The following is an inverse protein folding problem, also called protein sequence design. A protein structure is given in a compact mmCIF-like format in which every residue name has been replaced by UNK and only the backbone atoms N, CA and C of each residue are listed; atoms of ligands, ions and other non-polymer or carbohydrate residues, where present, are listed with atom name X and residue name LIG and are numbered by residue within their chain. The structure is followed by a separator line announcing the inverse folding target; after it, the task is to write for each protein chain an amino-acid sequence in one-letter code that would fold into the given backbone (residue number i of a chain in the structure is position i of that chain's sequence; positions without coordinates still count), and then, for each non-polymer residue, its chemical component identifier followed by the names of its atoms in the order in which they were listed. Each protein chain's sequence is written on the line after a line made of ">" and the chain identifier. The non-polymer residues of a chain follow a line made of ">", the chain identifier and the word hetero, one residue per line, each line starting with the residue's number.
data_IF_791459559774
#
_entry.id   IF_791459559774
#
_cell.length_a   1.000
_cell.length_b   1.000
_cell.length_c   1.000
_cell.angle_alpha   90.00
_cell.angle_beta   90.00
_cell.angle_gamma   90.00
#
_symmetry.space_group_name_H-M   'P 1'
#
loop_
_entity.id
_entity.type
_entity.pdbx_description
1 polymer ?
#
# COMPACT_ATOMS: atom_id res chain seq x y z
N UNK A 1 33.70 7.49 -17.01
CA UNK A 1 33.08 6.27 -17.10
C UNK A 1 31.28 6.39 -16.88
N UNK A 2 31.46 6.70 -15.13
CA UNK A 2 30.27 7.06 -14.52
C UNK A 2 29.33 8.62 -15.28
N UNK A 3 29.84 9.36 -15.66
CA UNK A 3 29.76 10.20 -16.41
C UNK A 3 28.99 10.54 -17.38
N UNK A 4 29.47 9.79 -18.58
CA UNK A 4 29.39 9.65 -19.67
C UNK A 4 28.81 8.17 -20.06
N UNK A 5 28.74 7.22 -19.42
CA UNK A 5 28.64 5.72 -19.81
C UNK A 5 29.53 4.70 -20.13
N UNK A 6 29.59 3.71 -19.99
CA UNK A 6 30.26 2.67 -20.47
C UNK A 6 30.37 3.19 -22.37
N UNK A 7 29.43 3.08 -23.02
CA UNK A 7 29.51 2.95 -24.29
C UNK A 7 29.92 4.16 -24.82
N UNK A 8 29.79 5.18 -24.59
CA UNK A 8 30.26 6.72 -24.83
C UNK A 8 31.45 6.86 -24.48
N UNK A 9 32.20 6.41 -23.46
CA UNK A 9 33.76 6.55 -23.15
C UNK A 9 34.24 5.77 -24.28
N UNK A 10 35.34 6.28 -24.65
CA UNK A 10 36.48 5.95 -25.74
C UNK A 10 38.04 5.79 -24.89
N UNK A 11 38.62 4.72 -25.23
CA UNK A 11 40.07 4.56 -24.78
C UNK A 11 40.79 5.18 -25.32
N UNK A 12 41.10 6.63 -26.29
CA UNK A 12 41.63 7.64 -26.23
C UNK A 12 41.33 8.64 -25.34
N UNK A 13 39.91 8.83 -24.83
CA UNK A 13 39.87 10.19 -24.03
C UNK A 13 40.03 8.96 -22.96
N UNK A 14 39.95 7.94 -22.24
CA UNK A 14 40.41 7.31 -21.64
C UNK A 14 42.43 7.82 -20.84
N UNK A 15 42.98 7.38 -21.83
CA UNK A 15 44.35 7.40 -22.02
C UNK A 15 44.88 8.99 -22.22
N UNK A 16 44.16 9.81 -22.48
CA UNK A 16 44.35 11.59 -22.70
C UNK A 16 43.78 11.48 -21.12
N UNK A 17 43.07 11.05 -20.45
CA UNK A 17 42.47 11.92 -18.93
C UNK A 17 43.60 11.07 -18.32
N UNK A 18 44.00 10.30 -18.11
CA UNK A 18 45.01 9.59 -17.26
C UNK A 18 46.47 9.55 -17.91
N UNK A 19 46.95 10.62 -19.10
CA UNK A 19 47.91 10.67 -19.44
C UNK A 19 49.03 9.48 -19.69
N UNK A 20 48.45 9.01 -20.22
CA UNK A 20 49.09 7.34 -21.03
C UNK A 20 49.22 7.81 -22.40
N UNK A 21 49.83 6.65 -23.14
CA UNK A 21 49.84 6.58 -24.22
C UNK A 21 48.65 5.51 -24.89
N UNK A 22 48.01 4.90 -25.87
CA UNK A 22 47.23 3.58 -25.98
C UNK A 22 48.23 2.52 -26.26
N UNK A 23 49.55 2.80 -26.43
CA UNK A 23 50.41 1.70 -26.48
C UNK A 23 50.59 1.46 -25.14
N UNK A 24 50.61 2.15 -23.88
CA UNK A 24 50.52 1.91 -22.44
C UNK A 24 49.43 1.23 -22.01
N UNK A 25 48.16 2.05 -22.48
CA UNK A 25 47.02 1.31 -21.71
C UNK A 25 46.52 -0.62 -22.77
N UNK A 26 47.12 -0.54 -24.15
CA UNK A 26 46.84 -1.90 -24.46
C UNK A 26 47.87 -3.08 -24.24
N UNK A 27 49.16 -2.50 -23.30
CA UNK A 27 50.21 -2.99 -22.38
C UNK A 27 49.27 -3.80 -20.98
N UNK A 28 48.32 -2.98 -20.71
CA UNK A 28 47.95 -3.46 -19.13
C UNK A 28 46.55 -3.88 -19.40
N UNK A 29 45.62 -3.41 -20.70
CA UNK A 29 44.74 -3.93 -20.63
C UNK A 29 44.14 -4.55 -21.94
N UNK A 30 44.18 -5.93 -22.51
CA UNK A 30 43.91 -6.06 -24.02
C UNK A 30 42.92 -5.77 -24.33
N UNK A 31 41.74 -4.77 -23.94
CA UNK A 31 40.45 -4.41 -24.36
C UNK A 31 40.03 -3.35 -23.42
N UNK A 32 39.05 -2.79 -23.43
CA UNK A 32 38.15 -1.99 -23.20
C UNK A 32 37.17 -2.62 -21.65
N UNK A 33 37.28 -3.80 -22.44
CA UNK A 33 36.25 -4.67 -21.13
C UNK A 33 37.00 -5.51 -20.36
N UNK A 34 38.38 -5.89 -20.49
CA UNK A 34 39.36 -5.92 -19.55
C UNK A 34 39.68 -4.69 -18.39
N UNK A 35 39.66 -3.76 -19.06
CA UNK A 35 39.90 -2.39 -18.40
C UNK A 35 38.28 -2.39 -17.47
N UNK A 36 37.08 -2.66 -17.95
CA UNK A 36 35.98 -2.35 -17.37
C UNK A 36 36.00 -3.38 -15.94
N UNK A 37 36.19 -4.79 -16.56
CA UNK A 37 36.47 -5.95 -15.06
C UNK A 37 37.01 -5.26 -14.29
N UNK A 38 38.44 -4.92 -14.95
CA UNK A 38 39.48 -4.72 -13.46
C UNK A 38 38.94 -3.27 -12.60
N UNK A 39 38.02 -2.53 -13.26
CA UNK A 39 37.19 -0.97 -12.68
C UNK A 39 36.52 -1.73 -11.81
N UNK A 40 35.06 -2.76 -11.98
CA UNK A 40 34.37 -3.21 -10.77
C UNK A 40 35.21 -3.67 -9.67
N UNK A 41 36.57 -4.46 -10.44
CA UNK A 41 36.74 -4.99 -8.84
C UNK A 41 37.19 -3.73 -8.11
N UNK A 42 38.45 -2.92 -8.85
CA UNK A 42 39.03 -2.16 -7.74
C UNK A 42 37.76 -1.24 -7.35
N UNK A 43 36.88 -0.97 -7.84
CA UNK A 43 35.66 -0.10 -7.68
C UNK A 43 34.84 -1.42 -6.30
N UNK A 44 34.37 -1.86 -6.68
CA UNK A 44 34.10 -3.33 -5.17
C UNK A 44 34.93 -2.86 -3.67
N UNK A 45 36.00 -3.09 -4.12
CA UNK A 45 37.34 -3.27 -2.84
C UNK A 45 36.55 -1.99 -2.35
N UNK A 46 37.26 -1.23 -3.06
CA UNK A 46 37.10 0.95 -2.11
C UNK A 46 35.65 0.60 -1.70
N UNK A 47 34.37 -0.06 -2.20
CA UNK A 47 33.38 0.16 -1.37
C UNK A 47 32.83 -0.21 -0.15
N UNK A 48 33.42 -2.16 -0.31
CA UNK A 48 33.53 -2.68 0.87
C UNK A 48 34.70 -1.94 1.70
N UNK A 49 35.57 -1.70 1.62
CA UNK A 49 36.49 -1.06 2.40
C UNK A 49 35.86 0.55 3.07
N UNK A 50 35.28 0.88 2.44
CA UNK A 50 34.36 2.04 3.05
C UNK A 50 33.37 1.92 3.96
N UNK A 51 32.76 0.91 3.78
CA UNK A 51 32.16 -0.04 4.16
C UNK A 51 32.30 -0.66 5.23
N UNK A 52 33.77 -1.30 5.32
CA UNK A 52 34.46 -2.07 6.01
C UNK A 52 34.61 -1.58 7.59
N UNK A 53 34.35 -0.63 8.14
CA UNK A 53 34.46 0.32 9.53
C UNK A 53 33.39 -1.01 10.25
N UNK A 54 34.37 -1.02 11.65
CA UNK A 54 33.75 -1.88 12.92
C UNK A 54 32.71 -0.63 13.64
N UNK A 55 32.66 -0.10 13.35
CA UNK A 55 31.83 1.48 14.13
C UNK A 55 30.43 0.96 13.95
N UNK A 56 30.16 0.55 12.62
CA UNK A 56 28.71 -0.27 12.95
C UNK A 56 28.79 -1.00 13.38
N UNK A 57 29.36 -1.94 13.30
CA UNK A 57 29.82 -3.90 14.45
C UNK A 57 29.77 -3.73 15.88
N UNK A 58 30.27 -2.39 16.67
CA UNK A 58 30.18 -2.13 17.65
C UNK A 58 29.16 -1.97 18.54
N UNK A 59 27.65 -1.61 17.88
CA UNK A 59 26.77 -1.51 18.76
C UNK A 59 26.07 -3.12 18.80
N UNK A 60 25.43 -2.96 19.99
CA UNK A 60 25.04 -4.19 20.85
C UNK A 60 24.03 -5.08 20.55
N UNK A 61 22.79 -4.29 20.20
CA UNK A 61 21.67 -4.21 19.25
C UNK A 61 21.92 -4.64 18.26
N UNK A 62 21.68 -5.38 17.19
CA UNK A 62 21.18 -6.11 16.07
C UNK A 62 20.70 -4.88 15.36
N UNK A 63 19.38 -3.93 16.01
CA UNK A 63 18.91 -2.94 15.20
C UNK A 63 19.70 -1.83 15.16
N UNK A 64 20.35 -1.28 15.84
CA UNK A 64 21.23 -0.04 15.84
C UNK A 64 22.46 -0.55 14.72
N UNK A 65 22.97 -1.83 15.02
CA UNK A 65 24.33 -2.43 13.90
C UNK A 65 23.33 -2.16 12.40
N UNK A 66 22.24 -2.37 12.07
CA UNK A 66 21.91 -1.62 10.80
C UNK A 66 21.28 -0.08 10.58
N UNK A 67 21.18 0.22 11.43
CA UNK A 67 20.87 1.94 11.47
C UNK A 67 22.06 2.18 11.24
N UNK A 68 22.93 1.62 11.58
CA UNK A 68 24.36 2.53 11.85
C UNK A 68 24.54 2.13 10.35
N UNK A 69 24.68 1.02 10.41
CA UNK A 69 25.80 0.70 8.50
C UNK A 69 24.97 1.34 7.62
N UNK A 70 23.40 2.00 7.66
CA UNK A 70 22.42 2.86 6.64
C UNK A 70 23.14 4.22 7.11
N UNK A 71 23.80 4.62 8.07
CA UNK A 71 24.78 6.09 8.71
C UNK A 71 25.83 6.41 7.58
N UNK A 72 26.52 4.93 7.80
CA UNK A 72 27.48 4.51 7.45
C UNK A 72 27.63 4.94 5.36
N UNK A 73 26.51 4.27 4.91
CA UNK A 73 25.80 4.21 3.71
C UNK A 73 25.84 5.58 3.23
N UNK A 74 24.81 6.60 3.87
CA UNK A 74 24.22 7.74 3.84
C UNK A 74 25.79 8.93 3.51
N UNK A 75 26.68 8.44 4.09
CA UNK A 75 28.09 9.12 4.27
C UNK A 75 28.69 8.69 3.14
N UNK A 76 28.51 7.61 2.76
CA UNK A 76 29.94 7.23 1.93
C UNK A 76 28.88 7.67 0.66
N UNK A 77 27.61 7.45 -0.18
CA UNK A 77 26.85 8.77 -0.94
C UNK A 77 27.76 9.73 -1.22
N UNK A 78 27.69 10.90 0.18
CA UNK A 78 28.22 11.70 -0.29
C UNK A 78 29.59 12.50 -0.07
N UNK A 79 30.48 10.85 -0.22
CA UNK A 79 31.69 10.74 -0.88
C UNK A 79 32.45 10.73 -2.32
N UNK A 80 33.51 10.96 -2.65
CA UNK A 80 34.05 11.05 -3.67
C UNK A 80 33.68 9.52 -4.93
N UNK A 81 33.45 8.46 -4.02
CA UNK A 81 33.35 6.99 -4.40
C UNK A 81 31.99 7.12 -5.47
N UNK A 82 30.87 7.49 -4.54
CA UNK A 82 29.44 7.37 -5.01
C UNK A 82 28.97 8.97 -5.48
N UNK A 83 29.17 10.10 -5.18
CA UNK A 83 29.06 11.24 -5.84
C UNK A 83 28.32 11.33 -7.05
N UNK A 84 29.16 10.35 -8.34
CA UNK A 84 28.31 10.60 -9.17
C UNK A 84 27.45 9.57 -9.72
N UNK A 85 26.97 8.63 -8.60
CA UNK A 85 26.23 7.46 -8.85
C UNK A 85 26.66 6.16 -8.66
N UNK A 86 26.27 4.81 -8.92
CA UNK A 86 27.15 3.30 -8.63
C UNK A 86 27.56 2.82 -10.14
N UNK A 87 28.74 2.46 -9.32
CA UNK A 87 29.17 2.26 -10.64
C UNK A 87 28.51 0.95 -11.11
N UNK A 88 28.33 -0.38 -10.50
CA UNK A 88 28.11 -1.52 -10.88
C UNK A 88 26.61 -1.42 -11.06
N UNK A 89 25.68 -0.46 -10.18
CA UNK A 89 24.21 -0.60 -11.30
C UNK A 89 24.60 0.13 -12.77
N UNK A 90 25.50 1.30 -12.46
CA UNK A 90 25.26 2.09 -13.89
C UNK A 90 26.06 1.05 -15.16
N UNK A 91 26.60 0.00 -14.49
CA UNK A 91 27.26 -0.73 -16.14
C UNK A 91 26.26 -1.92 -15.88
N UNK A 92 25.50 -2.62 -14.83
CA UNK A 92 24.58 -3.31 -14.91
C UNK A 92 23.44 -2.85 -16.09
N UNK A 93 23.06 -1.69 -16.21
CA UNK A 93 22.18 -1.03 -17.34
C UNK A 93 23.01 -0.87 -18.20
N UNK A 94 24.10 -0.39 -18.82
CA UNK A 94 24.85 -0.02 -19.75
C UNK A 94 24.80 -1.40 -20.84
N UNK A 95 25.59 -2.59 -20.01
CA UNK A 95 26.27 -3.44 -20.24
C UNK A 95 25.39 -5.18 -20.49
N UNK A 96 24.16 -4.72 -19.32
CA UNK A 96 23.43 -6.84 -19.64
C UNK A 96 23.40 -7.58 -20.46
N UNK A 97 22.87 -6.81 -21.44
CA UNK A 97 22.39 -7.10 -23.21
C UNK A 97 23.53 -7.51 -23.89
N UNK A 98 24.56 -7.02 -23.61
CA UNK A 98 25.83 -7.16 -24.62
C UNK A 98 27.32 -7.63 -23.86
N UNK A 99 26.99 -7.65 -22.71
CA UNK A 99 28.89 -8.17 -22.47
C UNK A 99 27.91 -9.19 -20.93
N UNK A 100 27.81 -10.73 -21.72
CA UNK A 100 27.28 -11.49 -20.87
C UNK A 100 28.46 -11.87 -19.25
N UNK A 101 29.76 -11.67 -19.60
CA UNK A 101 30.89 -11.68 -18.35
C UNK A 101 30.64 -11.00 -17.93
N UNK A 102 30.60 -9.59 -17.97
CA UNK A 102 30.93 -8.36 -17.44
C UNK A 102 29.26 -8.59 -16.87
N UNK A 103 28.17 -8.87 -17.23
CA UNK A 103 27.32 -9.07 -16.06
C UNK A 103 27.03 -9.88 -15.43
N UNK A 104 27.86 -11.24 -15.42
CA UNK A 104 28.02 -11.98 -14.22
C UNK A 104 29.12 -11.77 -13.23
N UNK A 105 29.94 -10.95 -13.29
CA UNK A 105 30.96 -9.81 -12.30
C UNK A 105 30.08 -9.46 -11.71
N UNK A 106 28.83 -8.54 -12.46
CA UNK A 106 28.49 -7.38 -12.10
C UNK A 106 27.25 -8.38 -10.80
N UNK A 107 26.80 -9.48 -11.16
CA UNK A 107 25.95 -9.80 -10.57
C UNK A 107 26.52 -10.64 -9.46
N UNK A 108 27.47 -11.30 -9.49
CA UNK A 108 28.24 -11.69 -8.12
C UNK A 108 28.82 -10.38 -6.62
N UNK A 109 28.96 -9.10 -7.66
CA UNK A 109 29.45 -7.93 -6.97
C UNK A 109 28.00 -7.76 -6.33
N UNK A 110 26.67 -7.72 -6.69
CA UNK A 110 25.99 -6.88 -5.99
C UNK A 110 25.34 -7.84 -5.19
N UNK A 111 25.02 -9.07 -5.56
CA UNK A 111 24.82 -10.38 -4.32
C UNK A 111 25.74 -10.52 -3.05
N UNK A 112 26.99 -10.26 -3.46
CA UNK A 112 28.04 -10.58 -2.43
C UNK A 112 27.69 -8.50 -1.62
N UNK A 113 27.65 -7.98 -2.05
CA UNK A 113 26.89 -6.42 -1.06
C UNK A 113 25.97 -6.73 -0.43
N UNK A 114 24.80 -7.46 -1.03
CA UNK A 114 23.45 -7.58 0.03
C UNK A 114 23.68 -8.70 1.24
N UNK A 115 24.32 -9.92 0.43
CA UNK A 115 24.59 -11.15 1.36
C UNK A 115 25.07 -10.80 2.69
N UNK A 116 25.79 -9.58 2.59
CA UNK A 116 26.76 -8.92 4.28
C UNK A 116 25.82 -8.51 4.82
N UNK A 117 24.65 -7.89 4.48
CA UNK A 117 23.59 -7.01 5.08
C UNK A 117 22.43 -7.83 5.85
N UNK A 118 22.20 -9.12 5.07
CA UNK A 118 21.18 -10.53 5.23
C UNK A 118 21.04 -10.69 6.75
N UNK A 119 22.28 -11.09 7.57
CA UNK A 119 22.94 -11.75 8.73
C UNK A 119 22.54 -10.91 9.95
N UNK A 120 22.61 -9.39 9.34
CA UNK A 120 22.14 -8.26 10.73
C UNK A 120 20.70 -8.00 10.34
N UNK A 121 20.01 -7.87 9.32
CA UNK A 121 18.70 -7.69 9.16
C UNK A 121 17.81 -9.07 10.15
N UNK A 122 18.48 -10.39 9.73
CA UNK A 122 17.44 -11.54 10.53
C UNK A 122 18.26 -11.15 11.98
N UNK A 123 18.93 -10.93 12.51
CA UNK A 123 19.24 -10.67 13.82
C UNK A 123 18.27 -9.69 14.13
N UNK A 124 18.01 -8.46 13.75
CA UNK A 124 17.06 -7.64 13.58
C UNK A 124 15.59 -7.73 14.05
N UNK A 125 15.38 -8.37 12.91
CA UNK A 125 14.01 -8.74 12.83
C UNK A 125 13.24 -10.18 13.58
N UNK A 126 14.45 -10.76 14.65
CA UNK A 126 14.36 -11.61 15.60
C UNK A 126 13.80 -11.01 17.04
N UNK A 127 14.13 -10.07 16.90
CA UNK A 127 13.88 -9.45 18.23
C UNK A 127 12.40 -8.27 18.08
N UNK A 128 11.51 -8.79 17.14
CA UNK A 128 11.05 -7.50 16.81
C UNK A 128 9.42 -8.33 16.02
N UNK A 129 8.17 -7.86 15.86
CA UNK A 129 7.18 -8.41 15.39
C UNK A 129 7.47 -9.10 14.03
N UNK A 130 7.32 -9.87 13.75
CA UNK A 130 7.39 -10.07 12.16
C UNK A 130 5.92 -9.53 11.46
N UNK A 131 6.33 -8.29 10.20
CA UNK A 131 5.46 -7.98 9.22
C UNK A 131 5.17 -9.65 8.39
N UNK A 132 3.76 -9.73 8.03
CA UNK A 132 4.28 -11.13 6.75
C UNK A 132 4.52 -10.51 5.72
N UNK A 133 5.24 -11.32 5.21
CA UNK A 133 6.01 -10.93 3.19
C UNK A 133 7.37 -10.74 3.69
N UNK A 134 7.76 -9.83 4.97
CA UNK A 134 9.11 -9.12 5.29
C UNK A 134 10.23 -10.13 5.51
N UNK A 135 11.12 -10.22 4.97
CA UNK A 135 12.01 -10.96 5.78
C UNK A 135 13.48 -10.30 5.39
N UNK A 136 14.58 -11.28 6.05
CA UNK A 136 15.63 -10.33 6.04
C UNK A 136 16.37 -10.38 4.06
N UNK A 137 16.16 -11.28 3.71
CA UNK A 137 16.48 -11.23 2.42
C UNK A 137 15.85 -10.33 1.20
N UNK A 138 14.35 -10.21 1.59
CA UNK A 138 13.67 -8.86 1.20
C UNK A 138 13.84 -7.46 1.31
N UNK A 139 14.78 -7.20 2.35
CA UNK A 139 15.02 -5.96 3.11
C UNK A 139 16.50 -5.72 1.92
N UNK A 140 17.07 -6.83 2.24
CA UNK A 140 18.51 -6.64 1.35
C UNK A 140 18.32 -6.20 0.12
N UNK A 141 17.44 -6.88 -0.53
CA UNK A 141 17.47 -6.23 -1.69
C UNK A 141 16.52 -5.01 -1.98
N UNK A 142 16.34 -5.20 -1.08
CA UNK A 142 15.32 -3.21 -1.31
C UNK A 142 16.28 -2.77 -0.69
N UNK A 143 17.01 -2.53 -0.03
CA UNK A 143 18.48 -1.59 -0.21
C UNK A 143 19.49 -1.36 -0.93
N UNK A 144 19.02 -2.55 -1.89
CA UNK A 144 19.96 -2.15 -3.14
C UNK A 144 18.94 -1.47 -4.22
N UNK A 145 17.68 -1.80 -4.39
CA UNK A 145 16.76 -1.38 -5.39
C UNK A 145 16.79 0.14 -5.18
N UNK A 146 16.19 0.52 -3.87
CA UNK A 146 16.38 1.98 -3.60
C UNK A 146 17.60 2.88 -3.78
N UNK A 147 19.22 2.21 -3.74
CA UNK A 147 20.22 3.04 -3.77
C UNK A 147 19.99 3.05 -5.45
N UNK A 148 19.79 2.28 -6.19
CA UNK A 148 19.89 1.95 -7.59
C UNK A 148 18.63 3.09 -7.94
N UNK A 149 17.46 3.01 -8.08
CA UNK A 149 16.69 4.08 -7.78
C UNK A 149 16.91 5.21 -8.03
N UNK A 150 18.11 5.72 -6.83
CA UNK A 150 18.19 7.32 -6.16
C UNK A 150 18.96 7.68 -7.26
N UNK A 151 20.30 6.57 -7.59
CA UNK A 151 20.99 6.90 -8.56
C UNK A 151 20.50 7.63 -9.46
N UNK A 152 19.26 6.90 -10.81
CA UNK A 152 18.74 6.65 -11.46
C UNK A 152 17.80 8.69 -11.59
N UNK A 153 17.39 8.81 -10.31
CA UNK A 153 16.99 10.19 -10.08
C UNK A 153 17.72 11.22 -9.99
N UNK A 154 19.08 10.43 -9.52
CA UNK A 154 20.55 11.72 -9.78
C UNK A 154 20.20 11.96 -10.83
N UNK A 155 20.53 11.25 -11.66
CA UNK A 155 20.81 11.14 -13.15
C UNK A 155 20.27 11.83 -13.88
N UNK A 156 18.43 11.42 -13.74
CA UNK A 156 17.33 12.20 -14.18
C UNK A 156 17.52 13.97 -13.87
N UNK A 157 17.88 13.74 -12.70
CA UNK A 157 17.36 15.89 -12.50
C UNK A 157 18.97 15.95 -12.45
N UNK A 158 19.69 15.81 -12.48
CA UNK A 158 21.30 16.18 -12.25
C UNK A 158 20.98 16.58 -10.83
N UNK A 159 21.00 16.23 -10.32
CA UNK A 159 21.08 16.62 -8.27
C UNK A 159 21.80 14.99 -7.53
N UNK A 160 22.89 15.43 -7.14
CA UNK A 160 23.48 14.06 -6.32
C UNK A 160 22.41 13.82 -5.12
N UNK A 161 21.76 15.14 -4.67
CA UNK A 161 21.23 14.37 -3.59
C UNK A 161 20.21 13.41 -3.35
N UNK A 162 19.28 13.64 -4.79
CA UNK A 162 18.44 12.05 -4.76
C UNK A 162 18.97 10.36 -3.81
N UNK A 163 19.97 10.80 -4.44
CA UNK A 163 20.76 9.32 -3.66
C UNK A 163 20.09 9.61 -2.64
N UNK A 164 21.20 10.53 -1.70
CA UNK A 164 21.19 10.27 0.02
C UNK A 164 19.38 10.63 0.45
N UNK A 165 18.80 11.26 0.17
CA UNK A 165 17.65 11.08 0.21
C UNK A 165 16.68 10.05 0.44
N UNK A 166 16.70 9.09 -1.02
CA UNK A 166 16.35 8.27 -0.80
C UNK A 166 16.76 6.85 0.02
N UNK A 167 17.94 7.10 0.62
CA UNK A 167 18.72 6.09 1.33
C UNK A 167 17.95 6.66 3.04
N UNK A 168 17.76 7.87 3.49
CA UNK A 168 17.41 8.37 4.44
C UNK A 168 16.06 8.35 4.79
N UNK A 169 15.44 7.91 3.51
CA UNK A 169 13.88 7.62 3.61
C UNK A 169 13.74 6.05 4.02
N UNK A 170 14.83 5.33 3.23
CA UNK A 170 14.80 3.78 3.24
C UNK A 170 15.20 3.49 4.87
N UNK A 171 16.28 4.46 5.79
CA UNK A 171 16.40 4.14 6.82
C UNK A 171 15.23 4.91 7.72
N UNK A 172 14.57 5.52 7.53
CA UNK A 172 13.66 5.75 8.65
C UNK A 172 12.56 4.82 8.32
N UNK A 173 12.47 3.94 7.33
CA UNK A 173 11.26 2.96 6.88
C UNK A 173 11.53 1.69 8.20
N UNK A 174 13.18 1.10 7.47
CA UNK A 174 13.71 0.32 8.31
C UNK A 174 13.23 0.82 9.70
N UNK A 175 13.77 1.50 10.77
CA UNK A 175 13.90 1.81 11.97
C UNK A 175 12.29 2.12 12.23
N UNK A 176 11.40 2.09 11.42
CA UNK A 176 9.68 1.95 11.87
C UNK A 176 9.42 0.90 12.12
N UNK A 177 9.89 -0.01 11.14
CA UNK A 177 9.75 -1.67 10.52
C UNK A 177 9.76 -2.44 12.16
N UNK A 178 11.52 -1.99 12.83
CA UNK A 178 12.05 -2.48 13.82
C UNK A 178 11.63 -1.98 15.11
N UNK A 179 11.39 -0.50 15.07
CA UNK A 179 10.82 -0.27 16.12
C UNK A 179 9.21 -0.77 16.85
N UNK A 180 9.15 -1.46 17.33
CA UNK A 180 8.03 -1.77 18.35
C UNK A 180 7.27 -0.75 19.02
N UNK A 181 7.66 0.03 19.48
CA UNK A 181 6.36 1.72 20.39
C UNK A 181 6.15 2.25 19.50
N UNK A 182 6.55 2.33 17.81
CA UNK A 182 5.26 3.11 17.09
C UNK A 182 4.38 2.49 16.50
N UNK A 183 3.28 2.59 16.82
CA UNK A 183 1.97 2.32 16.70
C UNK A 183 1.56 2.95 15.11
N UNK A 184 2.94 3.21 14.67
CA UNK A 184 2.32 3.21 13.12
C UNK A 184 2.36 2.05 11.74
N UNK A 185 1.00 2.47 11.59
CA UNK A 185 0.44 1.13 10.69
C UNK A 185 1.61 0.04 9.92
N UNK A 186 1.99 -0.78 10.39
CA UNK A 186 2.86 -1.92 9.11
C UNK A 186 2.91 -0.99 7.79
N UNK A 187 1.54 -1.00 7.12
CA UNK A 187 1.32 -0.41 5.88
C UNK A 187 1.15 0.05 5.30
N UNK A 188 1.94 1.55 6.10
CA UNK A 188 2.63 2.86 5.51
C UNK A 188 3.80 2.50 5.33
N UNK A 189 4.77 1.67 6.12
CA UNK A 189 6.02 1.41 6.16
C UNK A 189 6.39 0.36 4.59
N UNK A 190 5.59 -0.68 4.26
CA UNK A 190 5.45 -1.27 3.18
C UNK A 190 5.18 -0.77 1.85
N UNK A 191 4.43 0.21 1.73
CA UNK A 191 3.53 0.96 0.74
C UNK A 191 4.93 2.34 0.71
N UNK A 192 5.14 2.93 1.10
CA UNK A 192 6.87 3.46 0.83
C UNK A 192 7.74 2.24 0.34
N UNK A 193 8.00 1.41 0.86
CA UNK A 193 8.89 0.32 0.54
C UNK A 193 8.68 -0.03 -0.72
N UNK A 194 7.19 -0.49 -1.41
CA UNK A 194 6.90 -0.49 -2.29
C UNK A 194 6.85 -0.04 -3.52
N UNK A 195 6.07 1.72 -3.11
CA UNK A 195 6.02 2.37 -4.48
C UNK A 195 7.59 3.44 -4.74
N UNK A 196 8.25 3.42 -4.00
CA UNK A 196 10.39 3.33 -4.37
C UNK A 196 10.57 2.50 -5.51
N UNK A 197 10.23 1.51 -5.54
CA UNK A 197 10.69 0.37 -6.73
C UNK A 197 9.78 0.52 -7.92
N UNK A 198 8.44 1.14 -8.00
CA UNK A 198 7.61 0.82 -9.36
C UNK A 198 7.98 2.19 -9.77
N UNK A 199 9.25 2.74 -10.28
CA UNK A 199 9.69 3.88 -10.76
C UNK A 199 10.37 3.14 -12.05
N UNK A 200 9.29 2.72 -13.20
CA UNK A 200 9.24 2.64 -14.48
C UNK A 200 8.45 2.06 -14.87
N UNK A 201 7.48 2.69 -15.87
CA UNK A 201 6.11 2.12 -16.19
C UNK A 201 5.25 3.59 -16.82
N UNK A 202 5.63 4.56 -16.47
CA UNK A 202 4.71 5.26 -17.01
C UNK A 202 5.06 6.09 -18.25
N UNK A 203 5.84 5.62 -19.03
CA UNK A 203 6.35 6.32 -19.91
C UNK A 203 6.63 5.74 -21.28
N UNK A 204 5.55 5.06 -21.74
CA UNK A 204 5.85 4.50 -23.64
C UNK A 204 4.49 5.43 -24.19
N UNK A 205 3.96 5.93 -24.41
CA UNK A 205 3.00 6.26 -25.15
C UNK A 205 3.22 7.23 -26.11
N UNK A 206 4.08 7.35 -27.62
CA UNK A 206 4.07 7.78 -28.80
C UNK A 206 2.92 8.81 -28.50
N UNK A 207 3.53 10.42 -28.43
CA UNK A 207 2.94 11.70 -28.95
C UNK A 207 3.91 11.29 -30.76
N UNK A 208 3.06 11.38 -31.83
CA UNK A 208 2.68 12.31 -32.91
C UNK A 208 2.02 13.77 -32.86
N UNK A 209 2.99 14.18 -33.17
CA UNK A 209 2.61 15.99 -33.45
C UNK A 209 1.25 16.39 -33.49
N UNK A 210 0.89 17.40 -33.29
CA UNK A 210 -0.52 18.30 -33.58
C UNK A 210 -1.17 18.37 -32.54
N UNK A 211 -1.15 19.25 -31.56
CA UNK A 211 -1.94 20.43 -31.16
C UNK A 211 -1.46 20.96 -29.73
N UNK A 212 -1.95 22.43 -29.54
CA UNK A 212 -1.58 22.94 -28.40
C UNK A 212 -2.01 22.32 -27.50
N UNK A 213 -1.79 21.72 -26.01
CA UNK A 213 -1.96 21.81 -24.74
C UNK A 213 -0.73 22.33 -23.68
N UNK A 214 -0.32 23.43 -23.73
CA UNK A 214 0.08 24.13 -22.94
C UNK A 214 -0.96 24.49 -21.21
N UNK A 215 -0.99 23.21 -20.38
CA UNK A 215 -1.83 23.58 -19.25
C UNK A 215 -1.78 22.79 -18.02
N UNK A 216 -0.79 21.71 -18.14
CA UNK A 216 -1.11 20.37 -17.25
C UNK A 216 0.74 19.69 -17.19
N UNK A 217 1.66 20.70 -16.24
CA UNK A 217 2.36 20.67 -15.89
C UNK A 217 2.74 20.65 -14.26
N UNK A 218 1.81 19.85 -13.63
CA UNK A 218 2.08 19.48 -12.00
C UNK A 218 1.09 18.77 -11.98
N UNK A 219 1.45 17.91 -11.15
CA UNK A 219 0.58 16.36 -10.80
C UNK A 219 0.74 17.77 -8.95
N UNK A 220 0.20 18.30 -8.85
CA UNK A 220 -0.33 19.20 -7.54
C UNK A 220 -0.38 17.62 -6.35
N UNK A 221 0.06 17.59 -5.04
CA UNK A 221 -1.17 17.34 -4.38
C UNK A 221 -2.42 17.57 -4.72
N UNK A 222 -2.87 16.05 -4.40
CA UNK A 222 -4.75 15.88 -4.55
C UNK A 222 -4.68 17.02 -3.44
N UNK A 223 -5.24 18.23 -3.50
CA UNK A 223 -5.68 18.24 -2.11
C UNK A 223 -6.67 17.95 -2.02
N UNK A 224 -7.19 17.65 -0.86
CA UNK A 224 -7.87 17.24 -0.14
C UNK A 224 -8.67 18.65 0.06
N UNK A 225 -9.47 18.79 -0.36
CA UNK A 225 -10.53 19.97 -0.53
C UNK A 225 -11.00 19.77 0.95
N UNK A 226 -10.87 20.59 2.04
CA UNK A 226 -11.31 20.69 3.42
C UNK A 226 -12.30 21.67 2.89
N UNK A 227 -13.48 20.55 2.31
CA UNK A 227 -14.48 21.20 2.51
C UNK A 227 -15.50 21.02 3.60
N UNK A 228 -16.05 22.48 3.77
CA UNK A 228 -16.25 22.62 5.49
C UNK A 228 -17.95 22.11 5.03
N UNK A 229 -18.06 21.31 6.20
CA UNK A 229 -18.98 20.06 6.33
C UNK A 229 -19.92 20.94 6.62
N UNK A 230 -21.30 20.61 5.88
CA UNK A 230 -22.84 21.45 5.61
C UNK A 230 -23.37 20.52 6.66
N UNK A 231 -24.66 21.65 7.33
CA UNK A 231 -25.25 20.69 8.52
C UNK A 231 -25.68 19.43 7.92
N UNK A 232 -26.36 18.58 8.85
CA UNK A 232 -27.01 17.45 9.26
C UNK A 232 -28.06 17.23 8.55
N UNK A 233 -28.77 18.37 7.82
CA UNK A 233 -30.31 18.43 7.41
C UNK A 233 -30.64 17.04 6.37
N UNK A 234 -29.82 17.10 5.75
CA UNK A 234 -29.59 15.61 4.55
C UNK A 234 -28.78 14.65 4.76
N UNK A 235 -27.87 14.73 5.89
CA UNK A 235 -26.62 13.56 6.16
C UNK A 235 -27.13 12.20 6.58
N UNK A 236 -26.99 11.22 6.37
CA UNK A 236 -27.14 9.87 7.67
C UNK A 236 -26.18 8.69 7.45
N UNK A 237 -26.37 8.10 8.21
CA UNK A 237 -25.35 7.05 8.95
C UNK A 237 -25.68 5.95 8.24
N UNK A 238 -24.80 4.89 7.25
CA UNK A 238 -25.35 4.00 6.40
C UNK A 238 -24.23 3.00 7.38
N UNK A 239 -24.63 1.59 7.85
CA UNK A 239 -23.86 0.15 8.16
C UNK A 239 -24.30 -0.96 7.20
N UNK A 240 -23.55 -0.98 6.45
CA UNK A 240 -23.35 -2.57 6.07
C UNK A 240 -23.74 -3.84 6.55
N UNK A 241 -24.28 -5.05 6.27
CA UNK A 241 -24.00 -6.19 6.51
C UNK A 241 -23.82 -6.35 7.92
N UNK A 242 -24.39 -5.74 9.09
CA UNK A 242 -24.22 -5.67 10.94
C UNK A 242 -24.59 -7.10 10.82
N UNK A 243 -24.58 -8.26 10.62
CA UNK A 243 -24.91 -9.57 11.14
C UNK A 243 -23.75 -10.44 11.65
N UNK A 244 -24.25 -11.16 12.19
CA UNK A 244 -23.96 -12.39 12.83
C UNK A 244 -22.56 -13.09 12.11
N UNK A 245 -22.66 -13.08 10.83
CA UNK A 245 -22.29 -14.49 10.02
C UNK A 245 -20.46 -13.09 10.09
N UNK A 246 -20.26 -12.49 9.81
CA UNK A 246 -19.41 -11.72 10.25
C UNK A 246 -18.99 -11.19 11.53
N UNK A 247 -19.96 -10.87 12.57
CA UNK A 247 -19.34 -9.92 13.73
C UNK A 247 -19.82 -11.31 14.98
N UNK A 248 -19.96 -12.13 15.29
CA UNK A 248 -19.79 -13.35 16.33
C UNK A 248 -18.62 -14.47 16.13
N UNK A 249 -18.01 -14.85 16.68
CA UNK A 249 -16.92 -15.22 16.92
C UNK A 249 -17.02 -16.77 15.88
N UNK A 250 -18.58 -17.17 15.95
CA UNK A 250 -18.87 -18.56 15.44
C UNK A 250 -19.60 -18.52 14.58
N UNK A 251 -19.46 -17.03 13.60
CA UNK A 251 -20.27 -17.18 12.15
C UNK A 251 -19.40 -17.19 11.18
N UNK A 252 -19.88 -18.10 10.07
CA UNK A 252 -18.75 -18.39 9.56
C UNK A 252 -18.08 -17.33 8.40
N UNK A 253 -18.38 -16.28 8.13
CA UNK A 253 -17.19 -15.23 8.04
C UNK A 253 -16.19 -14.50 8.91
N UNK A 254 -16.54 -14.94 10.24
CA UNK A 254 -15.90 -14.36 11.41
C UNK A 254 -14.20 -14.39 11.13
N UNK A 255 -13.74 -15.61 10.97
CA UNK A 255 -12.71 -16.28 10.64
C UNK A 255 -11.67 -15.34 9.51
N UNK A 256 -12.06 -15.00 8.91
CA UNK A 256 -11.68 -14.52 7.82
C UNK A 256 -11.32 -12.81 7.71
N UNK A 257 -12.38 -11.96 8.70
CA UNK A 257 -12.58 -10.54 8.93
C UNK A 257 -11.95 -10.41 10.53
N UNK A 258 -11.44 -11.56 11.24
CA UNK A 258 -11.41 -11.36 12.63
C UNK A 258 -10.02 -10.33 13.10
N UNK A 259 -8.76 -10.50 12.41
CA UNK A 259 -7.60 -9.62 12.03
C UNK A 259 -7.97 -8.27 12.16
N UNK A 260 -8.91 -7.87 11.08
CA UNK A 260 -9.37 -6.38 10.97
C UNK A 260 -10.25 -5.65 11.28
N UNK A 261 -10.87 -6.86 12.03
CA UNK A 261 -12.11 -6.98 13.44
C UNK A 261 -11.26 -5.79 14.06
N UNK A 262 -10.41 -7.03 15.05
CA UNK A 262 -9.55 -6.22 15.85
C UNK A 262 -8.47 -5.15 15.50
N UNK A 263 -7.98 -5.09 14.63
CA UNK A 263 -7.28 -4.06 13.88
C UNK A 263 -7.54 -2.88 14.26
N UNK A 264 -9.00 -2.42 13.89
CA UNK A 264 -9.46 -1.38 13.45
C UNK A 264 -10.67 -1.07 15.03
N UNK A 265 -11.00 -1.69 15.87
CA UNK A 265 -11.47 -1.95 16.85
C UNK A 265 -12.77 -1.81 15.85
N UNK A 266 -13.20 -2.28 14.89
CA UNK A 266 -14.52 -1.89 14.23
C UNK A 266 -15.53 -2.66 14.97
N UNK A 267 -15.98 -2.77 15.79
CA UNK A 267 -17.10 -3.36 16.14
C UNK A 267 -17.37 -2.57 17.26
N UNK A 268 -16.86 -1.88 18.00
CA UNK A 268 -16.76 -0.76 18.93
C UNK A 268 -17.25 0.65 18.19
N UNK A 269 -16.41 0.64 17.39
CA UNK A 269 -16.37 1.46 16.36
C UNK A 269 -17.52 1.83 15.80
N UNK A 270 -18.33 0.76 15.07
CA UNK A 270 -19.89 0.90 14.31
C UNK A 270 -20.98 1.13 16.00
N UNK A 271 -20.65 0.69 16.63
CA UNK A 271 -21.30 0.89 18.12
C UNK A 271 -21.24 1.99 18.64
N UNK A 272 -20.29 2.96 18.56
CA UNK A 272 -20.16 4.65 18.90
C UNK A 272 -20.56 5.11 17.75
N UNK A 273 -20.56 5.09 16.29
CA UNK A 273 -21.52 5.58 14.92
C UNK A 273 -23.03 5.66 15.46
N UNK A 274 -23.46 4.40 15.67
CA UNK A 274 -24.73 4.22 16.24
C UNK A 274 -25.22 4.92 17.12
N UNK A 275 -24.90 4.81 18.33
CA UNK A 275 -24.91 5.70 19.74
C UNK A 275 -25.16 6.98 19.80
N UNK A 276 -23.63 7.56 18.68
CA UNK A 276 -23.55 8.61 18.01
C UNK A 276 -25.03 9.28 17.64
N UNK A 277 -25.00 8.89 16.39
CA UNK A 277 -26.50 9.24 14.88
C UNK A 277 -27.71 9.34 16.06
N UNK A 278 -27.80 8.23 16.98
CA UNK A 278 -29.27 8.33 18.10
C UNK A 278 -29.62 9.73 18.68
N UNK A 279 -27.96 9.90 19.16
CA UNK A 279 -27.74 11.34 20.32
C UNK A 279 -28.50 12.37 19.40
N UNK A 280 -27.48 12.47 18.47
CA UNK A 280 -27.84 13.51 17.51
C UNK A 280 -29.04 13.90 16.31
N UNK A 281 -29.80 12.79 16.16
CA UNK A 281 -30.61 12.41 15.47
C UNK A 281 -31.09 12.10 13.96
N UNK A 282 -29.47 11.73 13.86
CA UNK A 282 -29.50 11.72 12.12
C UNK A 282 -30.15 10.34 11.95
N UNK A 283 -30.38 10.36 10.55
CA UNK A 283 -31.02 9.07 10.34
C UNK A 283 -30.01 7.94 10.13
N UNK A 284 -30.41 6.70 10.28
CA UNK A 284 -29.36 5.43 10.23
C UNK A 284 -30.21 4.58 9.70
N UNK A 285 -29.34 4.02 8.51
CA UNK A 285 -29.51 2.97 7.68
C UNK A 285 -29.10 1.85 7.70
N UNK A 286 -29.74 0.52 7.87
CA UNK A 286 -28.79 -0.11 7.76
C UNK A 286 -29.51 -1.65 6.58
N UNK A 287 -28.46 -2.07 5.51
CA UNK A 287 -28.47 -2.59 3.90
C UNK A 287 -27.95 -3.80 4.74
N UNK A 288 -28.96 -5.03 4.91
CA UNK A 288 -28.55 -6.49 5.09
C UNK A 288 -27.71 -7.17 4.09
N UNK A 289 -27.06 -8.42 4.35
CA UNK A 289 -26.86 -9.02 3.00
C UNK A 289 -27.96 -10.32 3.47
N UNK A 290 -28.85 -11.08 2.35
CA UNK A 290 -29.58 -12.09 2.65
C UNK A 290 -29.87 -13.25 1.52
N UNK A 291 -29.87 -14.32 1.26
CA UNK A 291 -29.64 -15.31 0.76
C UNK A 291 -31.25 -16.26 0.49
N UNK A 292 -31.91 -16.45 -0.50
CA UNK A 292 -32.56 -17.69 -0.19
C UNK A 292 -32.97 -19.03 -0.58
N UNK A 293 -33.67 -19.84 -0.89
CA UNK A 293 -33.63 -21.21 -1.07
C UNK A 293 -33.42 -21.12 -2.77
N UNK A 294 -34.63 -19.76 -3.47
CA UNK A 294 -34.32 -19.65 -5.09
C UNK A 294 -33.47 -19.01 -5.84
N UNK A 295 -32.27 -18.46 -4.52
CA UNK A 295 -31.41 -17.67 -5.20
C UNK A 295 -29.85 -18.76 -5.65
N UNK A 296 -30.13 -19.81 -5.17
CA UNK A 296 -29.20 -20.69 -5.25
C UNK A 296 -29.34 -21.68 -6.56
N UNK A 297 -30.68 -21.18 -7.53
CA UNK A 297 -30.93 -21.66 -8.90
C UNK A 297 -30.57 -20.74 -9.90
N UNK A 298 -29.66 -19.87 -9.76
CA UNK A 298 -29.03 -18.73 -10.56
C UNK A 298 -28.10 -19.84 -11.38
N UNK A 299 -28.63 -19.33 -12.96
CA UNK A 299 -27.50 -20.05 -13.67
C UNK A 299 -26.17 -19.40 -13.68
N UNK A 300 -26.33 -18.49 -13.35
CA UNK A 300 -24.78 -17.24 -13.75
C UNK A 300 -24.76 -16.50 -12.80
N UNK A 301 -23.64 -17.14 -11.75
CA UNK A 301 -22.98 -16.26 -10.66
C UNK A 301 -21.45 -16.18 -10.46
N UNK A 302 -21.24 -14.70 -9.86
CA UNK A 302 -19.99 -14.62 -9.47
C UNK A 302 -19.06 -15.52 -8.81
N UNK A 303 -17.74 -15.65 -8.41
CA UNK A 303 -16.91 -16.22 -8.28
C UNK A 303 -17.51 -16.16 -6.57
N UNK A 304 -16.79 -15.23 -6.51
CA UNK A 304 -17.16 -14.56 -4.36
C UNK A 304 -18.63 -15.02 -4.04
N UNK A 305 -19.92 -15.05 -5.11
CA UNK A 305 -20.91 -14.98 -4.37
C UNK A 305 -21.38 -16.67 -4.27
N UNK A 306 -21.05 -17.49 -5.85
CA UNK A 306 -20.86 -18.96 -5.42
C UNK A 306 -19.87 -19.09 -4.33
N UNK A 307 -19.12 -18.75 -3.78
CA UNK A 307 -18.33 -18.78 -2.50
C UNK A 307 -19.14 -18.92 -1.23
N UNK A 308 -20.20 -17.51 -0.94
CA UNK A 308 -20.97 -17.48 -0.19
C UNK A 308 -22.27 -18.18 0.24
N UNK A 309 -22.65 -18.67 -0.89
CA UNK A 309 -24.09 -19.83 -0.85
C UNK A 309 -23.07 -20.50 -0.71
N UNK A 310 -22.22 -21.53 -1.28
CA UNK A 310 -21.44 -22.92 -1.02
C UNK A 310 -21.36 -23.11 0.25
N UNK A 311 -20.78 -21.64 1.23
CA UNK A 311 -20.98 -21.55 2.47
C UNK A 311 -22.15 -21.21 3.50
N UNK A 312 -23.05 -21.70 2.88
CA UNK A 312 -23.99 -21.14 3.28
C UNK A 312 -24.78 -19.55 4.36
N UNK A 313 -23.48 -18.82 4.10
CA UNK A 313 -23.50 -17.39 4.64
C UNK A 313 -24.40 -16.37 4.16
N UNK A 314 -25.24 -16.09 5.05
CA UNK A 314 -26.30 -15.16 5.25
C UNK A 314 -27.82 -15.89 4.42
N UNK A 315 -28.07 -17.48 4.30
CA UNK A 315 -28.81 -18.31 4.27
C UNK A 315 -30.10 -17.56 5.01
N UNK A 316 -31.13 -17.87 4.01
CA UNK A 316 -32.38 -17.68 4.98
C UNK A 316 -33.24 -18.35 3.78
N UNK A 317 -33.90 -19.63 4.25
CA UNK A 317 -34.63 -20.15 3.54
C UNK A 317 -35.83 -19.88 2.62
N UNK A 318 -37.15 -19.01 3.53
CA UNK A 318 -38.03 -18.08 2.79
C UNK A 318 -38.00 -16.67 3.16
N UNK A 319 -38.19 -15.90 2.05
CA UNK A 319 -37.94 -14.52 2.55
C UNK A 319 -39.15 -14.19 2.67
N UNK A 320 -40.73 -14.25 3.21
CA UNK A 320 -41.55 -13.80 3.50
C UNK A 320 -41.73 -14.32 5.02
N UNK A 321 -41.82 -15.25 5.32
CA UNK A 321 -41.97 -15.93 7.13
C UNK A 321 -40.58 -15.70 7.50
N UNK A 322 -39.44 -15.67 7.10
CA UNK A 322 -37.83 -15.93 7.52
C UNK A 322 -37.64 -16.49 8.50
N UNK A 323 -38.33 -17.54 8.73
CA UNK A 323 -38.19 -19.15 9.68
C UNK A 323 -37.01 -19.03 10.13
N UNK A 324 -36.05 -19.21 10.70
CA UNK A 324 -35.27 -19.30 11.45
C UNK A 324 -34.03 -18.14 11.36
N UNK A 325 -34.56 -17.45 11.06
CA UNK A 325 -33.69 -15.79 10.87
C UNK A 325 -33.33 -15.70 12.37
N UNK A 326 -33.73 -15.61 13.11
CA UNK A 326 -33.70 -15.31 14.78
C UNK A 326 -32.57 -16.09 15.47
N UNK A 327 -30.93 -15.28 15.50
CA UNK A 327 -30.02 -16.08 16.06
C UNK A 327 -29.13 -16.88 15.24
N UNK A 328 -29.72 -16.86 13.82
CA UNK A 328 -28.69 -17.33 12.83
C UNK A 328 -27.37 -16.11 11.95
N UNK A 329 -27.15 -16.67 11.20
CA UNK A 329 -25.61 -16.12 11.03
C UNK A 329 -25.93 -14.96 10.20
N UNK A 330 -27.49 -14.87 9.54
CA UNK A 330 -28.28 -13.87 8.77
C UNK A 330 -29.02 -12.67 9.81
N UNK A 331 -29.33 -13.30 10.82
CA UNK A 331 -29.46 -12.12 11.71
C UNK A 331 -28.47 -10.85 11.63
N UNK A 332 -29.00 -9.69 12.00
CA UNK A 332 -28.18 -8.71 13.16
C UNK A 332 -27.48 -9.04 14.24
N UNK A 333 -26.31 -8.49 14.64
CA UNK A 333 -25.62 -8.84 15.59
C UNK A 333 -26.17 -8.54 17.03
N UNK A 334 -26.09 -8.60 17.77
CA UNK A 334 -26.94 -8.56 19.05
C UNK A 334 -26.71 -7.85 19.86
N UNK A 335 -25.53 -7.03 19.98
CA UNK A 335 -25.46 -6.15 20.74
C UNK A 335 -25.57 -4.90 19.93
N UNK A 336 -25.63 -4.73 18.09
CA UNK A 336 -26.50 -3.67 17.68
C UNK A 336 -28.03 -3.52 17.48
N UNK A 337 -28.72 -4.46 18.48
CA UNK A 337 -30.32 -4.48 17.72
C UNK A 337 -30.93 -3.60 18.31
N UNK A 338 -30.48 -3.40 19.87
CA UNK A 338 -30.56 -1.86 20.61
C UNK A 338 -31.00 -0.17 19.93
N UNK A 339 -29.73 -0.34 18.87
CA UNK A 339 -29.92 1.11 18.12
C UNK A 339 -30.61 0.83 16.93
N UNK A 340 -30.59 -0.28 16.22
CA UNK A 340 -31.14 -1.01 14.68
C UNK A 340 -32.80 -0.99 15.18
N UNK A 341 -32.74 -1.67 15.96
CA UNK A 341 -34.43 -1.91 16.20
C UNK A 341 -35.61 -0.91 17.43
N UNK A 342 -35.44 0.69 16.59
CA UNK A 342 -35.64 1.41 17.90
C UNK A 342 -37.34 1.95 16.89
N UNK A 343 -37.38 1.60 16.09
CA UNK A 343 -38.74 1.91 15.19
C UNK A 343 -38.56 2.84 14.23
N UNK A 344 -37.18 3.38 13.95
CA UNK A 344 -36.74 4.78 13.31
C UNK A 344 -35.88 4.51 12.19
N UNK A 345 -34.92 3.48 12.43
CA UNK A 345 -33.97 2.96 11.57
C UNK A 345 -34.38 2.48 10.26
N UNK A 346 -33.92 2.75 9.41
CA UNK A 346 -34.70 2.11 8.13
C UNK A 346 -33.85 1.25 7.57
N UNK A 347 -34.19 0.22 7.60
CA UNK A 347 -33.37 -1.34 7.61
C UNK A 347 -34.28 -1.22 6.01
N UNK A 348 -33.16 -1.68 5.14
CA UNK A 348 -33.33 -1.55 3.87
C UNK A 348 -34.07 -3.07 3.46
N UNK A 349 -34.65 -3.60 2.04
CA UNK A 349 -34.41 -4.95 1.85
C UNK A 349 -33.17 -5.32 1.95
N UNK A 350 -32.79 -6.40 1.86
CA UNK A 350 -31.80 -7.42 1.94
C UNK A 350 -30.32 -6.67 0.27
N UNK A 351 -30.01 -6.59 0.33
CA UNK A 351 -28.76 -6.85 -1.31
C UNK A 351 -28.72 -8.05 -1.71
N UNK A 352 -28.22 -8.47 -2.79
CA UNK A 352 -27.89 -9.63 -3.19
C UNK A 352 -26.45 -10.18 -3.70
N UNK A 353 -25.81 -9.09 -3.92
CA UNK A 353 -24.82 -9.34 -4.86
C UNK A 353 -23.53 -8.65 -4.02
N UNK A 354 -23.46 -6.86 -4.46
CA UNK A 354 -22.29 -6.08 -3.34
C UNK A 354 -23.20 -4.90 -3.40
N UNK A 355 -24.11 -4.28 -4.06
CA UNK A 355 -23.96 -2.77 -3.55
C UNK A 355 -25.36 -2.81 -3.18
N UNK A 356 -26.09 -2.09 -3.78
CA UNK A 356 -27.63 -1.75 -3.22
C UNK A 356 -28.54 -2.06 -4.17
N UNK A 357 -27.99 -2.35 -5.40
CA UNK A 357 -28.87 -2.21 -6.70
C UNK A 357 -29.83 -2.83 -6.68
N UNK A 358 -29.68 -4.45 -5.82
CA UNK A 358 -31.20 -5.30 -5.89
C UNK A 358 -31.63 -4.95 -4.26
N UNK A 359 -31.20 -3.60 -3.43
CA UNK A 359 -32.71 -3.16 -2.48
C UNK A 359 -32.82 -1.91 -3.13
N UNK A 360 -33.72 -1.27 -2.26
CA UNK A 360 -34.42 -0.38 -1.82
C UNK A 360 -33.58 0.99 -1.03
N UNK A 361 -32.36 1.01 -0.71
CA UNK A 361 -31.95 1.51 -0.48
C UNK A 361 -31.50 3.22 -0.94
N UNK A 362 -31.29 3.47 -2.28
CA UNK A 362 -31.34 4.75 -3.13
C UNK A 362 -32.88 5.28 -3.09
N UNK A 363 -33.58 4.39 -2.86
CA UNK A 363 -35.10 5.01 -3.01
C UNK A 363 -35.67 5.79 -1.62
N UNK A 364 -35.26 4.95 -0.47
CA UNK A 364 -35.37 5.02 1.07
C UNK A 364 -34.84 6.37 1.21
N UNK A 365 -33.30 6.89 0.90
CA UNK A 365 -32.36 8.02 1.34
C UNK A 365 -32.58 9.22 -0.04
N UNK A 366 -33.33 8.89 -0.56
CA UNK A 366 -33.80 10.16 -1.73
C UNK A 366 -35.37 10.90 -1.30
N UNK A 367 -36.14 9.89 -0.93
CA UNK A 367 -37.48 10.26 -0.48
C UNK A 367 -37.31 10.93 0.84
N UNK A 368 -36.36 10.66 1.70
CA UNK A 368 -36.24 11.62 3.36
C UNK A 368 -34.80 12.53 2.72
N UNK A 369 -34.76 13.25 1.26
CA UNK A 369 -34.02 13.82 0.88
C UNK A 369 -32.56 13.85 1.44
N UNK A 370 -31.96 12.70 1.48
CA UNK A 370 -30.61 12.75 1.90
C UNK A 370 -29.92 12.72 0.57
N UNK A 371 -28.46 13.75 0.49
CA UNK A 371 -27.50 13.61 -0.55
C UNK A 371 -26.00 13.51 0.13
N UNK A 372 -26.03 13.11 1.44
CA UNK A 372 -24.79 12.88 2.08
C UNK A 372 -25.01 11.37 2.83
N UNK A 373 -24.03 10.48 2.81
CA UNK A 373 -23.84 9.15 3.27
C UNK A 373 -22.15 9.05 3.95
N UNK A 374 -22.64 8.43 4.97
CA UNK A 374 -21.25 8.18 5.98
C UNK A 374 -21.58 6.94 6.29
N UNK A 375 -20.36 6.21 5.66
CA UNK A 375 -20.40 4.76 5.36
C UNK A 375 -19.21 3.57 6.28
N UNK A 376 -20.02 2.76 7.14
CA UNK A 376 -19.51 1.89 7.45
C UNK A 376 -19.96 0.60 7.68
N UNK A 377 -19.21 -0.66 7.68
CA UNK A 377 -20.16 -2.12 7.80
C UNK A 377 -19.20 -2.90 7.21
N UNK A 378 -19.80 -4.09 6.67
CA UNK A 378 -19.10 -5.33 5.68
C UNK A 378 -19.00 -5.66 4.91
N UNK A 379 -18.74 -6.48 4.09
CA UNK A 379 -17.34 -6.40 4.27
C UNK A 379 -16.44 -5.15 3.16
N UNK A 380 -15.60 -4.74 3.67
CA UNK A 380 -14.83 -3.25 2.83
C UNK A 380 -14.66 -3.38 1.70
N UNK A 381 -14.25 -4.48 1.20
CA UNK A 381 -13.39 -4.08 -0.18
C UNK A 381 -14.69 -5.17 -0.75
N UNK A 382 -15.58 -5.29 -0.15
CA UNK A 382 -16.77 -5.71 -1.26
C UNK A 382 -18.11 -5.05 -1.18
N UNK A 383 -19.02 -5.55 -0.23
CA UNK A 383 -20.31 -4.92 -0.39
C UNK A 383 -20.10 -3.40 -0.05
N UNK A 384 -19.33 -3.04 0.88
CA UNK A 384 -19.35 -1.66 1.56
C UNK A 384 -18.90 -0.85 0.24
N UNK A 385 -17.56 -1.12 -0.13
CA UNK A 385 -17.22 -0.80 -1.31
C UNK A 385 -18.22 -0.63 -2.36
N UNK A 386 -18.97 -1.81 -2.81
CA UNK A 386 -20.09 -1.71 -3.58
C UNK A 386 -21.06 -0.74 -3.59
N UNK A 387 -21.28 -0.36 -2.28
CA UNK A 387 -22.03 0.34 -2.03
C UNK A 387 -21.49 2.10 -1.67
N UNK A 388 -20.87 2.34 -1.94
CA UNK A 388 -19.56 3.31 -2.02
C UNK A 388 -20.05 3.91 -3.56
N UNK A 389 -19.32 2.81 -4.73
CA UNK A 389 -19.08 3.05 -5.71
C UNK A 389 -20.73 3.28 -6.33
N UNK A 390 -21.77 2.49 -5.91
CA UNK A 390 -23.45 2.81 -6.85
C UNK A 390 -23.61 4.20 -6.13
N UNK A 391 -23.33 4.30 -4.86
CA UNK A 391 -24.09 5.72 -4.39
C UNK A 391 -23.03 7.23 -5.00
N UNK A 392 -22.14 6.85 -5.16
CA UNK A 392 -21.56 8.05 -5.69
C UNK A 392 -21.63 8.33 -7.69
N UNK A 393 -22.44 6.68 -8.03
CA UNK A 393 -22.95 6.92 -9.40
C UNK A 393 -24.30 7.35 -9.47
N UNK A 394 -24.92 7.38 -8.47
CA UNK A 394 -26.15 7.49 -8.12
C UNK A 394 -26.18 9.51 -7.35
N UNK A 395 -24.95 10.00 -7.63
CA UNK A 395 -24.86 11.22 -7.22
C UNK A 395 -25.12 11.66 -5.73
N UNK A 396 -24.75 11.01 -4.56
CA UNK A 396 -24.79 10.82 -3.27
C UNK A 396 -23.01 11.56 -3.39
N UNK A 397 -22.62 12.44 -1.75
CA UNK A 397 -21.78 13.02 -0.99
C UNK A 397 -21.49 11.97 -0.49
N UNK A 398 -20.34 10.78 -0.47
CA UNK A 398 -19.81 9.41 0.00
C UNK A 398 -18.83 9.72 0.79
N UNK A 399 -19.06 9.27 2.85
CA UNK A 399 -18.05 9.35 2.84
C UNK A 399 -17.65 8.02 3.82
N UNK A 400 -16.69 7.98 3.35
CA UNK A 400 -15.96 6.49 4.13
C UNK A 400 -15.37 6.10 5.39
N UNK A 401 -15.75 5.57 6.38
CA UNK A 401 -15.22 5.54 7.91
C UNK A 401 -14.28 4.53 7.96
N UNK A 402 -13.10 4.48 7.59
CA UNK A 402 -12.06 3.25 6.85
C UNK A 402 -11.66 2.76 8.62
N UNK A 403 -12.21 2.43 9.66
CA UNK A 403 -11.66 2.54 11.05
C UNK A 403 -13.29 1.66 11.85
N UNK A 404 -14.26 1.76 10.82
CA UNK A 404 -15.42 0.90 11.05
C UNK A 404 -15.92 0.21 9.96
N UNK A 405 -14.87 -0.12 9.36
CA UNK A 405 -15.29 -1.33 7.97
C UNK A 405 -14.06 -2.65 8.74
N UNK A 406 -14.55 -3.73 8.32
CA UNK A 406 -13.80 -4.93 8.12
C UNK A 406 -13.22 -5.58 6.61
N UNK A 407 -12.13 -6.47 6.33
CA UNK A 407 -12.09 -6.79 5.21
C UNK A 407 -11.88 -8.38 5.32
N UNK A 408 -11.67 -9.37 4.33
CA UNK A 408 -11.07 -10.85 4.40
C UNK A 408 -9.70 -10.50 4.31
N UNK A 409 -8.85 -10.29 5.35
CA UNK A 409 -7.81 -10.24 5.34
C UNK A 409 -7.35 -8.85 4.90
N UNK A 410 -5.95 -8.70 5.31
CA UNK A 410 -5.31 -7.29 5.26
C UNK A 410 -4.96 -6.53 3.87
N UNK A 411 -4.70 -7.52 3.13
CA UNK A 411 -4.42 -7.28 1.75
C UNK A 411 -5.64 -6.66 1.33
N UNK A 412 -6.96 -7.29 1.57
CA UNK A 412 -8.24 -6.85 1.16
C UNK A 412 -8.79 -5.35 1.86
N UNK A 413 -8.33 -4.95 2.83
CA UNK A 413 -8.34 -4.13 3.65
C UNK A 413 -7.74 -2.92 2.95
N UNK A 414 -6.42 -3.21 2.64
CA UNK A 414 -5.57 -1.82 1.96
C UNK A 414 -5.79 -1.86 0.71
N UNK A 415 -6.13 -2.71 -0.07
CA UNK A 415 -7.35 -2.52 -1.44
C UNK A 415 -8.32 -1.69 -1.27
N UNK A 416 -9.49 -1.51 -0.49
CA UNK A 416 -10.30 -1.16 0.08
C UNK A 416 -10.00 0.60 -0.14
N UNK A 417 -8.58 0.70 1.05
CA UNK A 417 -7.92 2.13 1.26
C UNK A 417 -7.87 2.50 0.30
N UNK A 418 -7.07 2.08 -0.58
CA UNK A 418 -7.09 2.49 -1.92
C UNK A 418 -7.77 2.98 -3.13
N UNK A 419 -9.00 2.30 -3.02
CA UNK A 419 -10.42 2.38 -3.71
C UNK A 419 -11.15 3.45 -3.20
N UNK A 420 -10.97 3.37 -1.97
CA UNK A 420 -12.22 4.53 -1.20
C UNK A 420 -11.80 6.08 -1.52
N UNK A 421 -10.12 5.94 -1.47
CA UNK A 421 -9.04 7.08 -1.26
C UNK A 421 -9.16 7.70 -3.01
N UNK A 422 -9.75 6.85 -4.05
CA UNK A 422 -10.04 7.82 -5.34
C UNK A 422 -11.52 7.50 -5.93
N UNK A 423 -12.26 7.25 -5.26
CA UNK A 423 -13.92 7.35 -5.34
C UNK A 423 -14.19 7.81 -4.16
N UNK A 424 -14.35 7.72 -3.37
CA UNK A 424 -14.83 8.61 -2.09
C UNK A 424 -14.72 10.14 -1.74
N UNK A 425 -16.03 10.90 -1.77
CA UNK A 425 -15.68 12.09 -1.54
C UNK A 425 -14.32 12.68 0.14
N UNK A 426 -14.90 12.05 1.13
CA UNK A 426 -13.82 11.90 1.64
C UNK A 426 -13.82 10.33 2.70
N UNK A 427 -12.96 10.37 3.25
CA UNK A 427 -11.80 8.81 4.02
C UNK A 427 -11.59 9.82 5.39
N UNK A 428 -12.44 9.22 6.40
CA UNK A 428 -12.26 9.16 7.77
C UNK A 428 -12.07 8.63 8.79
N UNK A 429 -11.23 9.36 10.20
CA UNK A 429 -11.96 7.84 11.37
C UNK A 429 -13.09 7.99 11.81
N UNK A 430 -13.66 6.90 12.81
CA UNK A 430 -14.71 7.41 13.09
C UNK A 430 -14.98 8.14 14.24
N UNK A 431 -14.16 8.52 14.75
CA UNK A 431 -13.45 10.20 16.05
C UNK A 431 -14.11 11.35 15.03
N UNK A 432 -13.87 11.37 13.58
CA UNK A 432 -13.88 12.48 12.72
C UNK A 432 -15.22 12.44 12.25
N UNK A 433 -16.40 11.25 12.01
CA UNK A 433 -17.00 11.27 11.72
C UNK A 433 -18.05 11.79 13.10
N UNK A 434 -18.05 11.24 13.73
CA UNK A 434 -18.77 11.57 15.61
C UNK A 434 -18.38 13.10 15.16
N UNK A 435 -17.74 13.58 16.03
CA UNK A 435 -17.27 14.96 15.59
C UNK A 435 -18.21 15.62 14.70
N UNK A 436 -18.23 15.33 13.33
CA UNK A 436 -18.90 15.78 12.12
C UNK A 436 -20.54 15.48 12.60
N UNK A 437 -21.07 14.46 13.32
CA UNK A 437 -22.73 14.44 13.70
C UNK A 437 -22.80 15.41 14.62
N UNK A 438 -21.69 15.80 15.65
CA UNK A 438 -22.13 16.66 16.75
C UNK A 438 -22.30 18.43 15.91
N UNK A 439 -21.33 18.76 15.16
CA UNK A 439 -21.86 20.23 14.81
C UNK A 439 -22.75 20.47 13.92
#
# INVERSE_FOLDING_TARGET
>A
MLSKGYPATKVDEICKSAGVTKGSFYHHFESKDNLAIALIDHYFDRLTKALADEGWLAHDDPQDRVLAFLDDVIAVLKGPLLKDGCLLGSFALDLSQTHPEIRMIIENRLVRLTSTLEPHFKAALKEHPKIPGINAAVLSRQFMAVLQGGVVLSKATDDTKKMAESMLCFKQLVSNTLNSENTMNPTITLSAIFMSSAGIGAMTLGVHSGSELTGITEVTEINMVEQQLDSHEHTALLITDPQNDFLREDGVAYGFVKEDLERNNTIENIEALLKAAKIEGVPVFVSPHMYHEHDGEWEHRGAIQQTLEDGEMYKIDDPYYRAGLHNSGADIYEPYKKYIFDGKTVITNPHKVFGPESNDLVLQLRKRGVNKVLIGGLAGNLCTEGHLRELIEQGFEVVMIHDAVASPGLDAHEAAMVNYSMIANQVVTTQEAIDTLIR
#
